data_IF_917971862442
#
_entry.id   IF_917971862442
#
_cell.length_a   1.000
_cell.length_b   1.000
_cell.length_c   1.000
_cell.angle_alpha   90.00
_cell.angle_beta   90.00
_cell.angle_gamma   90.00
#
_symmetry.space_group_name_H-M   'P 1'
#
loop_
_entity.id
_entity.type
_entity.pdbx_description
1 polymer ?
#
# COMPACT_ATOMS: atom_id res chain seq x y z
N UNK A 1 39.27 6.04 -47.29
CA UNK A 1 39.15 7.37 -46.75
C UNK A 1 37.59 7.06 -45.74
N UNK A 2 37.45 6.60 -44.82
CA UNK A 2 36.20 5.97 -44.00
C UNK A 2 36.46 6.07 -42.68
N UNK A 3 36.41 7.46 -42.20
CA UNK A 3 36.42 7.34 -40.68
C UNK A 3 35.68 6.82 -39.85
N UNK A 4 35.99 5.65 -38.91
CA UNK A 4 35.38 5.08 -37.77
C UNK A 4 35.40 6.08 -36.79
N UNK A 5 33.98 6.79 -36.58
CA UNK A 5 33.59 7.60 -35.41
C UNK A 5 33.36 6.76 -34.18
N UNK A 6 34.55 6.42 -33.71
CA UNK A 6 34.77 6.29 -32.09
C UNK A 6 33.65 7.13 -31.18
N UNK A 7 32.58 6.52 -30.47
CA UNK A 7 31.73 7.26 -30.01
C UNK A 7 32.05 7.03 -28.30
N UNK A 8 32.36 8.01 -27.57
CA UNK A 8 32.79 8.12 -26.59
C UNK A 8 31.81 7.00 -25.37
N UNK A 9 32.68 6.26 -24.60
CA UNK A 9 32.08 5.07 -23.50
C UNK A 9 31.81 6.27 -22.42
N UNK A 10 30.74 6.90 -22.27
CA UNK A 10 30.15 7.70 -20.92
C UNK A 10 30.63 6.51 -19.91
N UNK A 11 31.26 6.31 -18.75
CA UNK A 11 31.29 5.10 -17.55
C UNK A 11 30.02 6.33 -16.68
N UNK A 12 29.12 5.75 -16.93
CA UNK A 12 27.93 5.45 -16.28
C UNK A 12 28.42 5.02 -14.86
N UNK A 13 28.53 5.79 -14.00
CA UNK A 13 28.70 4.86 -12.62
C UNK A 13 27.28 4.65 -12.10
N UNK A 14 27.79 3.21 -11.92
CA UNK A 14 26.19 2.43 -12.52
C UNK A 14 25.79 2.53 -10.55
N UNK A 15 24.35 3.50 -10.63
CA UNK A 15 23.96 4.18 -9.11
C UNK A 15 23.67 2.58 -8.34
N UNK A 16 24.20 2.58 -7.37
CA UNK A 16 23.42 1.59 -6.56
C UNK A 16 22.25 0.92 -6.37
N UNK A 17 22.00 -0.51 -6.22
CA UNK A 17 20.55 -0.62 -6.46
C UNK A 17 19.42 0.28 -5.49
N UNK A 18 18.14 0.02 -5.83
CA UNK A 18 17.30 1.00 -5.66
C UNK A 18 16.89 1.11 -4.00
N UNK A 19 16.79 -0.56 -3.49
CA UNK A 19 16.92 -0.30 -1.94
C UNK A 19 18.16 -0.05 -1.19
N UNK A 20 19.28 0.53 -1.90
CA UNK A 20 20.76 1.16 -1.10
C UNK A 20 20.56 2.67 -1.71
N UNK A 21 19.44 3.02 -2.38
CA UNK A 21 19.79 4.35 -2.68
C UNK A 21 18.66 4.73 -1.51
N UNK A 22 17.92 3.86 -1.09
CA UNK A 22 17.00 4.26 0.08
C UNK A 22 17.13 4.45 1.07
N UNK A 23 18.14 3.67 1.20
CA UNK A 23 18.63 3.20 2.44
C UNK A 23 19.83 4.50 2.54
N UNK A 24 20.44 4.82 1.52
CA UNK A 24 21.76 5.96 1.69
C UNK A 24 20.59 7.35 2.29
N UNK A 25 19.47 7.37 1.39
CA UNK A 25 18.40 8.50 1.36
C UNK A 25 18.42 8.97 2.90
N UNK A 26 17.75 7.79 3.55
CA UNK A 26 17.33 8.03 5.10
C UNK A 26 18.09 8.20 6.41
N UNK A 27 19.83 7.22 5.96
CA UNK A 27 20.94 8.02 6.88
C UNK A 27 21.03 9.34 6.00
N UNK A 28 21.24 10.10 4.98
CA UNK A 28 21.23 11.16 4.76
C UNK A 28 20.29 12.10 5.84
N UNK A 29 19.08 11.65 5.58
CA UNK A 29 18.02 11.98 6.10
C UNK A 29 18.22 12.56 7.66
N UNK A 30 17.91 11.41 8.57
CA UNK A 30 18.37 11.26 9.75
C UNK A 30 19.92 12.17 10.01
N UNK A 31 20.96 12.44 9.83
CA UNK A 31 21.63 12.97 9.69
C UNK A 31 21.76 14.26 9.89
N UNK A 32 21.04 14.67 8.84
CA UNK A 32 20.17 16.24 8.54
C UNK A 32 19.35 16.63 9.65
N UNK A 33 18.26 15.89 9.83
CA UNK A 33 17.57 15.96 11.14
C UNK A 33 18.05 16.58 12.32
N UNK A 34 19.50 15.41 12.52
CA UNK A 34 20.29 15.69 13.42
C UNK A 34 20.96 16.85 13.78
N UNK A 35 21.51 17.47 12.68
CA UNK A 35 22.65 18.92 12.69
C UNK A 35 21.62 19.65 12.99
N UNK A 36 20.10 19.64 12.28
CA UNK A 36 18.98 20.64 12.27
C UNK A 36 18.94 20.81 13.61
N UNK A 37 18.74 19.25 14.46
CA UNK A 37 18.40 19.67 16.35
C UNK A 37 18.94 20.03 16.72
N UNK A 38 20.17 19.83 16.61
CA UNK A 38 21.20 20.20 17.43
C UNK A 38 22.18 21.99 17.15
N UNK A 39 22.14 22.14 15.89
CA UNK A 39 22.18 23.46 15.51
C UNK A 39 21.41 24.33 15.94
N UNK A 40 19.72 24.23 16.33
CA UNK A 40 18.46 24.73 15.87
C UNK A 40 18.51 25.36 14.50
N UNK A 41 18.44 25.17 13.67
CA UNK A 41 18.80 25.85 12.65
C UNK A 41 17.27 25.48 11.57
N UNK A 42 16.36 26.52 11.86
CA UNK A 42 14.94 26.44 11.24
C UNK A 42 14.85 26.30 10.04
N UNK A 43 15.49 27.01 8.69
CA UNK A 43 15.93 26.70 7.53
C UNK A 43 15.37 25.08 6.92
N UNK A 44 16.29 24.71 8.25
CA UNK A 44 17.07 23.23 6.94
C UNK A 44 15.72 22.47 8.24
N UNK A 45 14.49 22.12 8.66
CA UNK A 45 14.01 22.01 9.34
C UNK A 45 12.76 22.01 8.40
N UNK A 46 12.63 23.41 8.06
CA UNK A 46 11.60 23.64 7.38
C UNK A 46 11.35 23.40 5.92
N UNK A 47 12.96 23.22 5.28
CA UNK A 47 13.28 22.56 3.90
C UNK A 47 12.60 21.34 4.19
N UNK A 48 13.21 20.16 5.07
CA UNK A 48 12.79 18.81 4.91
C UNK A 48 11.38 18.63 5.22
N UNK A 49 10.76 20.00 5.99
CA UNK A 49 9.23 19.36 5.90
C UNK A 49 8.35 20.03 4.54
N UNK A 50 8.95 20.59 3.83
CA UNK A 50 8.42 21.37 2.40
C UNK A 50 8.73 19.94 1.44
N UNK A 51 9.66 19.87 1.21
CA UNK A 51 10.07 18.53 0.72
C UNK A 51 9.44 17.15 1.10
N UNK A 52 9.33 16.60 2.15
CA UNK A 52 8.86 15.46 2.86
C UNK A 52 7.07 15.64 2.55
N UNK A 53 6.19 17.16 2.43
CA UNK A 53 5.36 17.38 2.32
C UNK A 53 4.70 17.14 0.99
N UNK A 54 5.70 17.62 -0.04
CA UNK A 54 5.18 17.53 -1.63
C UNK A 54 5.36 16.05 -1.89
N UNK A 55 6.32 15.21 -0.99
CA UNK A 55 6.63 13.82 -1.88
C UNK A 55 5.37 12.97 -1.20
N UNK A 56 4.65 13.52 0.03
CA UNK A 56 3.42 12.86 0.39
C UNK A 56 1.83 13.51 -0.47
N UNK A 57 2.36 14.85 -0.97
CA UNK A 57 1.29 15.08 -1.43
C UNK A 57 1.19 14.61 -2.85
N UNK A 58 2.51 14.30 -3.44
CA UNK A 58 2.51 13.44 -4.77
C UNK A 58 1.83 11.95 -4.93
N UNK A 59 2.05 11.37 -3.91
CA UNK A 59 1.52 9.72 -3.37
C UNK A 59 0.18 9.94 -3.48
N UNK A 60 -0.57 10.85 -2.94
CA UNK A 60 -1.78 11.23 -2.67
C UNK A 60 -2.68 11.51 -3.44
N UNK A 61 -2.39 12.40 -4.56
CA UNK A 61 -2.89 12.63 -6.00
C UNK A 61 -3.11 11.43 -6.62
N UNK A 62 -2.27 10.42 -6.71
CA UNK A 62 -2.40 9.34 -7.48
C UNK A 62 -2.63 7.67 -7.01
N UNK A 63 -2.79 8.00 -5.82
CA UNK A 63 -3.68 6.91 -4.98
C UNK A 63 -5.02 6.85 -5.41
N UNK A 64 -5.72 8.40 -5.33
CA UNK A 64 -7.49 7.86 -5.58
C UNK A 64 -8.02 7.38 -7.08
N UNK A 65 -7.17 8.09 -7.91
CA UNK A 65 -7.43 7.48 -9.32
C UNK A 65 -6.95 6.08 -9.53
N UNK A 66 -6.35 5.70 -8.66
CA UNK A 66 -5.72 4.64 -9.10
C UNK A 66 -6.30 3.19 -8.30
N UNK A 67 -6.72 3.52 -7.13
CA UNK A 67 -7.93 2.83 -6.43
C UNK A 67 -9.22 2.53 -7.36
N UNK A 68 -9.57 3.44 -7.67
CA UNK A 68 -10.72 3.50 -8.22
C UNK A 68 -10.54 3.02 -9.52
N UNK A 69 -9.81 2.90 -10.33
CA UNK A 69 -9.18 2.04 -11.66
C UNK A 69 -8.89 0.78 -11.39
N UNK A 70 -8.43 0.57 -10.59
CA UNK A 70 -8.28 -1.09 -9.86
C UNK A 70 -9.03 -1.63 -9.97
N UNK A 71 -10.11 -1.44 -9.11
CA UNK A 71 -11.34 -1.67 -8.42
C UNK A 71 -12.00 -2.07 -9.62
N UNK A 72 -12.68 -0.68 -10.59
CA UNK A 72 -13.45 -1.26 -12.00
C UNK A 72 -12.68 -2.44 -12.87
N UNK A 73 -11.07 -2.27 -12.78
CA UNK A 73 -10.59 -3.21 -13.90
C UNK A 73 -10.87 -4.62 -13.23
N UNK A 74 -10.48 -4.54 -11.98
CA UNK A 74 -10.50 -5.99 -11.11
C UNK A 74 -11.96 -6.46 -11.39
N UNK A 75 -12.92 -5.69 -11.55
CA UNK A 75 -14.19 -6.14 -11.22
C UNK A 75 -14.20 -7.05 -12.70
N UNK A 76 -13.99 -6.15 -13.53
CA UNK A 76 -14.66 -6.43 -15.65
C UNK A 76 -13.81 -7.43 -15.88
N UNK A 77 -12.43 -8.59 -15.57
CA UNK A 77 -11.76 -9.26 -15.27
C UNK A 77 -12.39 -10.34 -14.83
N UNK A 78 -13.45 -10.29 -14.01
CA UNK A 78 -14.42 -11.15 -13.60
C UNK A 78 -15.31 -11.55 -14.83
N UNK A 79 -15.28 -10.90 -16.03
CA UNK A 79 -16.43 -10.93 -16.78
C UNK A 79 -15.62 -12.13 -18.09
N UNK A 80 -14.46 -12.20 -17.49
CA UNK A 80 -13.69 -13.66 -18.60
C UNK A 80 -14.14 -14.72 -18.23
N UNK A 81 -15.31 -15.15 -16.81
CA UNK A 81 -15.11 -16.29 -16.31
C UNK A 81 -16.67 -17.01 -16.42
N UNK A 82 -16.97 -17.15 -17.64
CA UNK A 82 -18.43 -17.64 -18.10
C UNK A 82 -18.90 -18.92 -17.52
N UNK A 83 -17.71 -19.85 -17.10
CA UNK A 83 -18.25 -20.88 -16.21
C UNK A 83 -17.94 -21.64 -15.36
N UNK A 84 -17.26 -20.00 -14.51
CA UNK A 84 -16.52 -20.41 -13.03
C UNK A 84 -16.87 -19.09 -11.99
N UNK A 85 -18.15 -18.64 -12.10
CA UNK A 85 -18.52 -17.59 -11.70
C UNK A 85 -17.98 -18.09 -10.13
N UNK A 86 -18.82 -19.69 -9.70
CA UNK A 86 -19.01 -20.09 -8.27
C UNK A 86 -17.79 -20.07 -7.62
N UNK A 87 -16.55 -20.33 -8.14
CA UNK A 87 -15.01 -20.54 -8.17
C UNK A 87 -14.27 -19.34 -8.06
N UNK A 88 -14.67 -18.07 -9.06
CA UNK A 88 -14.25 -16.98 -8.44
C UNK A 88 -14.32 -15.88 -7.43
N UNK A 89 -16.26 -16.48 -7.00
CA UNK A 89 -16.44 -16.15 -5.83
C UNK A 89 -15.95 -16.73 -4.78
N UNK A 90 -16.34 -18.12 -4.45
CA UNK A 90 -15.27 -18.80 -3.60
C UNK A 90 -14.08 -18.37 -3.35
N UNK A 91 -12.97 -18.20 -4.34
CA UNK A 91 -11.95 -17.19 -4.23
C UNK A 91 -11.91 -15.77 -3.51
N UNK A 92 -12.49 -15.05 -4.18
CA UNK A 92 -13.09 -14.26 -3.11
C UNK A 92 -13.61 -14.12 -1.87
N UNK A 93 -13.83 -15.31 -1.30
CA UNK A 93 -14.61 -15.37 0.10
C UNK A 93 -13.29 -15.54 0.77
N UNK A 94 -12.49 -16.47 -0.16
CA UNK A 94 -11.34 -16.97 0.79
C UNK A 94 -10.04 -15.60 1.28
N UNK A 95 -10.63 -15.20 0.10
CA UNK A 95 -9.68 -13.38 0.36
C UNK A 95 -9.98 -13.00 1.56
N UNK A 96 -11.23 -12.73 1.80
CA UNK A 96 -12.00 -11.62 2.69
C UNK A 96 -11.47 -12.33 4.01
N UNK A 97 -11.75 -13.92 4.28
CA UNK A 97 -11.34 -14.83 5.53
C UNK A 97 -9.74 -14.82 6.16
N UNK A 98 -9.24 -14.36 4.79
CA UNK A 98 -7.40 -14.25 4.75
C UNK A 98 -7.24 -12.78 5.40
N UNK A 99 -7.99 -12.38 4.73
CA UNK A 99 -7.66 -10.58 5.14
C UNK A 99 -7.90 -10.82 6.41
N UNK A 100 -9.48 -10.86 6.57
CA UNK A 100 -10.12 -10.77 8.27
C UNK A 100 -9.14 -10.85 9.13
N UNK A 101 -8.47 -12.31 8.83
CA UNK A 101 -7.16 -13.32 9.80
C UNK A 101 -6.23 -12.05 9.82
N UNK A 102 -5.87 -11.90 9.01
CA UNK A 102 -4.82 -10.80 9.07
C UNK A 102 -4.61 -9.35 9.60
N UNK A 103 -6.06 -8.78 9.50
CA UNK A 103 -6.39 -7.29 10.04
C UNK A 103 -6.23 -7.86 11.62
N UNK A 104 -6.85 -9.34 12.15
CA UNK A 104 -7.21 -9.46 13.63
C UNK A 104 -5.68 -9.41 14.45
N UNK A 105 -4.75 -10.43 13.79
CA UNK A 105 -2.95 -10.43 13.62
C UNK A 105 -2.80 -9.25 14.08
N UNK A 106 -2.79 -8.43 12.84
CA UNK A 106 -2.58 -6.95 13.24
C UNK A 106 -2.87 -6.21 14.28
N UNK A 107 -4.01 -6.45 14.77
CA UNK A 107 -4.89 -5.54 15.54
C UNK A 107 -4.05 -6.04 17.34
N UNK A 108 -4.18 -7.21 17.19
CA UNK A 108 -3.59 -8.39 18.41
C UNK A 108 -2.44 -7.87 18.70
N UNK A 109 -1.42 -7.82 17.58
CA UNK A 109 0.36 -7.16 17.47
C UNK A 109 0.13 -5.86 17.91
N UNK A 110 -0.63 -4.84 17.38
CA UNK A 110 -0.55 -3.28 17.62
C UNK A 110 -0.92 -3.28 19.40
N UNK A 111 -1.90 -4.20 19.53
CA UNK A 111 -2.42 -3.87 21.15
C UNK A 111 -1.45 -4.51 22.12
N UNK A 112 -0.75 -5.68 21.80
CA UNK A 112 0.25 -6.17 22.53
C UNK A 112 1.59 -5.31 22.80
N UNK A 113 2.13 -4.86 21.82
CA UNK A 113 3.49 -4.04 21.77
C UNK A 113 3.41 -2.78 21.69
N UNK A 114 2.70 -2.23 21.45
CA UNK A 114 1.82 -0.66 21.39
C UNK A 114 3.14 0.01 21.16
N UNK A 115 3.68 0.16 19.24
CA UNK A 115 5.06 0.55 19.35
C UNK A 115 4.78 2.72 19.49
N UNK A 116 3.58 2.60 19.64
CA UNK A 116 3.37 4.34 19.47
C UNK A 116 4.04 4.82 20.73
N UNK A 117 4.19 3.95 22.60
CA UNK A 117 4.46 3.90 23.38
C UNK A 117 5.86 4.49 23.63
N UNK A 118 6.03 5.84 24.07
CA UNK A 118 7.08 6.28 23.89
C UNK A 118 7.74 7.58 22.97
N UNK A 119 7.03 7.60 21.89
CA UNK A 119 7.47 8.52 21.14
C UNK A 119 7.13 9.90 21.79
N UNK A 120 7.14 10.44 22.77
CA UNK A 120 7.07 11.65 23.25
C UNK A 120 5.86 12.31 22.96
N UNK A 121 4.87 12.38 21.35
CA UNK A 121 3.76 12.56 21.04
C UNK A 121 2.41 13.11 21.96
N UNK A 122 2.47 13.96 22.69
CA UNK A 122 1.49 14.79 23.98
C UNK A 122 0.61 14.48 22.98
N UNK A 123 -0.36 13.07 23.48
CA UNK A 123 -2.01 12.64 23.16
C UNK A 123 -2.86 13.59 24.35
N UNK A 124 -2.24 14.33 25.32
CA UNK A 124 -3.48 14.96 25.93
C UNK A 124 -4.11 16.37 25.16
N UNK A 125 -3.20 16.80 24.09
CA UNK A 125 -3.82 17.53 22.76
C UNK A 125 -4.46 17.18 21.53
N UNK A 126 -4.69 15.43 21.62
CA UNK A 126 -5.61 14.82 21.11
C UNK A 126 -6.87 15.28 21.56
N UNK A 127 -7.52 15.78 20.60
CA UNK A 127 -8.99 16.13 21.01
C UNK A 127 -9.80 14.66 21.65
N UNK A 128 -10.35 13.89 22.54
CA UNK A 128 -10.69 12.97 22.86
C UNK A 128 -11.72 13.19 22.00
N UNK A 129 -11.89 12.33 21.06
CA UNK A 129 -12.79 12.21 20.31
C UNK A 129 -14.26 11.83 20.64
N UNK A 130 -15.21 12.90 21.18
CA UNK A 130 -16.04 12.90 22.24
C UNK A 130 -17.67 12.14 21.26
N UNK A 131 -17.13 11.46 20.14
CA UNK A 131 -17.92 10.51 19.76
C UNK A 131 -17.74 9.60 19.13
N UNK A 132 -17.57 8.12 20.19
CA UNK A 132 -16.89 6.83 19.13
C UNK A 132 -18.19 6.95 18.19
N UNK A 133 -18.39 7.15 16.47
CA UNK A 133 -18.91 7.08 15.45
C UNK A 133 -19.66 5.72 16.09
N UNK A 134 -20.94 5.54 15.79
CA UNK A 134 -21.81 4.40 15.86
C UNK A 134 -21.73 3.51 14.85
N UNK A 135 -21.68 2.31 14.49
CA UNK A 135 -22.31 1.52 13.47
C UNK A 135 -23.00 1.97 12.45
N UNK A 136 -23.99 2.89 12.38
CA UNK A 136 -24.50 3.51 11.65
C UNK A 136 -23.62 4.80 10.96
N UNK A 137 -22.83 5.29 11.64
CA UNK A 137 -22.28 6.60 11.04
C UNK A 137 -21.33 5.64 10.42
N UNK A 138 -20.49 4.76 10.34
CA UNK A 138 -19.90 3.76 9.87
C UNK A 138 -20.31 3.30 8.56
N UNK A 139 -21.57 2.58 8.40
CA UNK A 139 -22.71 2.71 7.33
C UNK A 139 -22.57 3.68 6.21
N UNK A 140 -23.30 4.52 6.82
CA UNK A 140 -23.08 5.94 6.21
C UNK A 140 -21.86 6.41 5.69
N UNK A 141 -20.69 6.66 6.05
CA UNK A 141 -19.48 7.16 5.67
C UNK A 141 -18.85 6.05 4.62
N UNK A 142 -19.87 4.78 4.24
CA UNK A 142 -19.77 3.60 2.94
C UNK A 142 -20.84 4.16 1.93
N UNK A 143 -21.47 4.59 2.39
CA UNK A 143 -22.23 5.04 1.21
C UNK A 143 -21.70 7.12 0.71
N UNK A 144 -21.39 6.66 -0.55
CA UNK A 144 -20.50 7.76 -1.10
C UNK A 144 -21.56 9.04 -1.32
N UNK A 145 -21.26 10.23 -0.53
CA UNK A 145 -22.23 11.28 -0.48
C UNK A 145 -21.72 12.24 -2.07
N UNK A 146 -20.40 12.24 -2.57
CA UNK A 146 -20.01 12.47 -3.90
C UNK A 146 -19.43 11.58 -4.82
N UNK A 147 -19.43 11.70 -6.25
CA UNK A 147 -18.36 10.67 -6.90
C UNK A 147 -16.93 10.73 -6.64
N UNK A 148 -16.48 11.88 -5.66
CA UNK A 148 -14.75 11.69 -5.90
C UNK A 148 -14.63 11.24 -4.43
N UNK A 149 -15.22 10.66 -3.34
CA UNK A 149 -15.37 10.78 -1.89
C UNK A 149 -14.70 12.03 -1.36
N UNK A 150 -15.26 13.45 -1.93
CA UNK A 150 -14.53 14.35 -1.35
C UNK A 150 -15.47 14.70 -0.38
N UNK A 151 -14.29 15.31 0.89
CA UNK A 151 -14.85 16.03 1.74
C UNK A 151 -14.23 17.01 2.01
N UNK A 152 -14.54 17.86 2.03
CA UNK A 152 -14.21 19.46 1.93
C UNK A 152 -13.88 19.60 4.27
N UNK A 153 -13.15 19.36 4.69
CA UNK A 153 -12.97 19.84 6.33
C UNK A 153 -12.52 20.98 6.33
N UNK A 154 -13.45 22.10 6.58
CA UNK A 154 -12.77 23.35 6.88
C UNK A 154 -12.58 23.60 8.74
N UNK A 155 -11.39 23.53 9.04
CA UNK A 155 -11.26 23.99 9.96
C UNK A 155 -10.97 25.60 10.32
N UNK A 156 -11.94 26.26 10.68
CA UNK A 156 -11.60 27.42 11.13
C UNK A 156 -11.30 27.93 12.61
N UNK A 157 -9.41 28.17 12.66
CA UNK A 157 -8.71 28.27 13.82
C UNK A 157 -9.05 29.54 14.37
N UNK A 158 -9.80 30.29 15.36
CA UNK A 158 -9.87 31.68 15.68
C UNK A 158 -9.18 31.99 16.95
N UNK A 159 -8.04 32.70 16.18
CA UNK A 159 -7.26 33.51 17.36
C UNK A 159 -7.54 34.75 17.25
N UNK A 160 -7.26 35.33 18.40
CA UNK A 160 -7.81 37.14 18.85
C UNK A 160 -7.81 37.86 18.14
N UNK A 161 -6.24 38.16 16.79
CA UNK A 161 -6.29 38.62 15.65
C UNK A 161 -6.56 38.18 14.63
N UNK A 162 -7.01 36.89 14.14
CA UNK A 162 -6.94 36.40 12.86
C UNK A 162 -8.15 35.59 12.27
N UNK A 163 -9.06 35.21 12.00
CA UNK A 163 -9.63 34.11 11.22
C UNK A 163 -9.42 33.58 10.50
N UNK A 164 -8.35 32.28 10.43
CA UNK A 164 -7.47 31.56 9.36
C UNK A 164 -8.22 30.42 9.12
N UNK A 165 -9.20 30.71 7.65
CA UNK A 165 -10.04 29.03 7.34
C UNK A 165 -9.21 28.76 6.41
N UNK A 166 -8.87 26.94 7.65
CA UNK A 166 -7.64 25.97 6.85
C UNK A 166 -8.95 25.04 6.17
N UNK A 167 -8.62 25.15 5.00
CA UNK A 167 -9.91 23.93 4.05
C UNK A 167 -8.86 22.73 3.53
N UNK A 168 -9.34 22.01 4.19
CA UNK A 168 -8.45 20.82 3.58
C UNK A 168 -9.05 19.62 3.11
N UNK A 169 -9.14 19.15 2.20
CA UNK A 169 -9.25 18.18 1.20
C UNK A 169 -8.85 16.80 1.47
N UNK A 170 -10.15 16.19 1.78
CA UNK A 170 -10.05 14.91 2.38
C UNK A 170 -10.55 13.63 1.33
N UNK A 171 -10.03 12.72 1.11
CA UNK A 171 -10.57 11.59 -0.13
C UNK A 171 -10.42 10.34 1.18
N UNK A 172 -12.68 10.22 1.28
CA UNK A 172 -13.10 8.47 1.71
C UNK A 172 -12.07 7.97 0.84
N UNK A 173 -11.20 7.02 1.27
CA UNK A 173 -10.75 6.00 0.67
C UNK A 173 -11.92 4.74 0.40
N UNK A 174 -13.17 4.59 1.37
CA UNK A 174 -14.11 3.79 1.75
C UNK A 174 -14.85 4.25 0.64
N UNK A 175 -15.34 5.22 0.49
CA UNK A 175 -16.72 5.77 -0.58
C UNK A 175 -15.83 5.47 -2.20
N UNK A 176 -14.63 5.87 -2.79
CA UNK A 176 -14.28 5.37 -3.29
C UNK A 176 -14.16 3.82 -4.19
N UNK A 177 -13.99 2.95 -2.49
CA UNK A 177 -13.60 1.63 -3.05
C UNK A 177 -15.13 1.58 -3.86
N UNK A 178 -16.15 1.71 -2.55
CA UNK A 178 -17.71 0.85 -2.60
C UNK A 178 -17.84 1.97 -4.46
N UNK A 179 -17.56 3.11 -4.66
CA UNK A 179 -17.86 3.51 -6.31
C UNK A 179 -17.19 2.44 -7.20
N UNK A 180 -15.64 2.43 -7.33
CA UNK A 180 -15.26 1.83 -7.82
C UNK A 180 -16.06 0.37 -7.98
N UNK A 181 -16.30 -0.23 -6.86
CA UNK A 181 -16.77 -1.62 -7.14
C UNK A 181 -18.39 -1.63 -7.34
N UNK A 182 -19.04 -0.71 -7.24
CA UNK A 182 -20.98 -0.02 -7.98
C UNK A 182 -20.17 0.09 -9.95
N UNK A 183 -19.23 0.95 -10.22
CA UNK A 183 -19.06 1.22 -12.01
C UNK A 183 -18.62 0.11 -12.18
N UNK A 184 -17.41 -0.84 -11.74
CA UNK A 184 -17.25 -2.06 -12.20
C UNK A 184 -18.50 -3.23 -12.67
N UNK A 185 -19.10 -3.03 -11.23
CA UNK A 185 -20.36 -4.01 -11.58
C UNK A 185 -21.48 -3.63 -12.56
N UNK A 186 -21.65 -1.85 -12.50
CA UNK A 186 -22.67 -1.80 -13.42
C UNK A 186 -21.70 -1.91 -15.02
N UNK A 187 -20.07 -1.87 -15.16
CA UNK A 187 -20.06 -2.03 -16.29
C UNK A 187 -20.27 -3.48 -16.68
N UNK A 188 -19.96 -4.65 -15.76
CA UNK A 188 -20.43 -5.87 -16.44
C UNK A 188 -21.88 -5.80 -16.43
N UNK A 189 -22.78 -5.57 -15.96
CA UNK A 189 -24.18 -5.55 -16.04
C UNK A 189 -24.77 -5.01 -17.70
N UNK A 190 -24.07 -3.84 -18.30
CA UNK A 190 -24.20 -3.19 -19.47
C UNK A 190 -23.22 -3.78 -20.61
N UNK A 191 -22.27 -4.90 -20.22
CA UNK A 191 -21.98 -6.34 -21.24
C UNK A 191 -20.99 -5.16 -22.39
N UNK A 192 -21.32 -5.40 -23.62
CA UNK A 192 -20.64 -5.36 -24.75
C UNK A 192 -20.30 -3.69 -25.05
N UNK A 193 -21.54 -3.20 -24.26
CA UNK A 193 -21.54 -1.78 -24.74
C UNK A 193 -20.57 -0.62 -24.02
N UNK A 194 -20.24 -1.59 -22.67
CA UNK A 194 -18.83 -1.13 -21.62
C UNK A 194 -17.56 -1.36 -21.99
N UNK A 195 -17.22 -2.22 -23.18
CA UNK A 195 -16.03 -2.42 -23.43
C UNK A 195 -14.99 -1.58 -23.48
N UNK A 196 -15.41 -0.19 -24.45
CA UNK A 196 -14.24 1.12 -25.02
C UNK A 196 -14.38 1.40 -23.12
N UNK A 197 -15.10 1.46 -22.39
CA UNK A 197 -14.92 2.05 -20.87
C UNK A 197 -13.77 1.58 -20.18
N UNK A 198 -13.97 -0.25 -20.22
CA UNK A 198 -13.23 -1.22 -19.56
C UNK A 198 -11.91 -0.85 -20.33
N UNK A 199 -11.20 -1.13 -21.46
CA UNK A 199 -10.21 -0.57 -22.42
C UNK A 199 -9.50 0.38 -22.01
N UNK A 200 -10.18 1.80 -21.55
CA UNK A 200 -9.71 2.88 -21.26
C UNK A 200 -9.04 3.15 -20.08
N UNK A 201 -10.22 2.26 -19.60
CA UNK A 201 -9.67 2.24 -17.39
C UNK A 201 -8.90 1.41 -17.25
N UNK A 202 -8.30 0.41 -18.00
CA UNK A 202 -6.95 -0.78 -18.13
C UNK A 202 -5.68 0.19 -18.65
N UNK A 203 -6.35 1.08 -19.77
CA UNK A 203 -4.84 2.00 -19.84
C UNK A 203 -4.55 3.02 -19.16
N UNK A 204 -5.56 3.32 -18.60
CA UNK A 204 -5.56 4.60 -17.39
C UNK A 204 -4.92 4.03 -15.93
N UNK A 205 -5.24 2.61 -15.85
CA UNK A 205 -4.68 1.88 -14.58
C UNK A 205 -2.77 1.56 -15.02
N UNK A 206 -3.03 1.17 -16.17
CA UNK A 206 -1.39 1.40 -16.51
C UNK A 206 -0.45 2.92 -16.61
N UNK A 207 -1.38 3.62 -17.05
CA UNK A 207 -0.21 4.77 -17.11
C UNK A 207 -0.32 5.51 -15.05
N UNK A 208 -1.37 5.56 -14.72
CA UNK A 208 -1.13 5.90 -13.21
C UNK A 208 -0.39 4.84 -12.52
N UNK A 209 -0.14 3.93 -12.61
CA UNK A 209 1.16 2.37 -12.26
C UNK A 209 2.54 3.26 -12.67
N UNK A 210 2.41 3.37 -14.14
CA UNK A 210 3.64 4.28 -14.27
C UNK A 210 4.01 6.13 -13.30
N UNK A 211 3.29 6.54 -13.30
CA UNK A 211 3.44 7.91 -12.50
C UNK A 211 3.63 7.36 -11.37
N UNK A 212 2.96 6.12 -10.52
CA UNK A 212 3.65 5.47 -9.67
C UNK A 212 4.88 5.17 -9.25
N UNK A 213 5.12 4.86 -10.22
CA UNK A 213 7.21 4.61 -10.40
C UNK A 213 7.50 5.56 -10.90
N UNK A 214 7.42 5.92 -11.34
CA UNK A 214 8.04 7.81 -11.32
C UNK A 214 8.06 8.27 -10.02
N UNK A 215 7.38 8.39 -8.77
CA UNK A 215 7.17 9.08 -7.86
C UNK A 215 7.93 8.31 -7.00
N UNK A 216 8.05 6.58 -7.03
CA UNK A 216 8.99 5.99 -6.35
C UNK A 216 10.51 6.10 -6.65
N UNK A 217 10.90 6.43 -7.65
CA UNK A 217 11.90 6.94 -8.11
C UNK A 217 12.72 8.12 -7.09
N UNK A 218 11.69 9.26 -6.71
CA UNK A 218 11.57 10.11 -6.10
C UNK A 218 12.14 10.28 -4.40
N UNK A 219 11.67 8.63 -4.28
CA UNK A 219 11.63 8.08 -2.89
C UNK A 219 12.94 8.05 -2.05
N UNK A 220 14.09 8.47 -2.71
CA UNK A 220 15.16 8.22 -1.99
C UNK A 220 15.51 9.86 -1.06
N UNK A 221 14.95 10.39 -1.74
CA UNK A 221 15.21 12.39 -1.39
C UNK A 221 13.80 12.57 -0.47
N UNK A 222 12.14 11.50 -1.13
CA UNK A 222 11.28 11.78 -0.35
C UNK A 222 11.51 11.39 1.65
N UNK A 223 11.65 10.27 1.56
CA UNK A 223 12.21 9.41 2.56
C UNK A 223 13.60 9.89 3.69
N UNK A 224 14.31 10.87 2.97
CA UNK A 224 15.21 11.41 3.22
C UNK A 224 14.95 12.77 3.82
N UNK A 225 13.99 13.48 3.45
CA UNK A 225 13.57 14.64 3.58
C UNK A 225 12.15 14.51 5.01
N UNK A 226 11.33 12.85 4.90
CA UNK A 226 10.42 12.62 5.77
C UNK A 226 11.36 12.09 7.19
N UNK A 227 12.45 11.46 7.31
CA UNK A 227 13.14 10.97 8.55
C UNK A 227 13.54 11.77 8.86
N UNK A 228 14.20 12.95 8.06
CA UNK A 228 15.16 14.22 8.38
C UNK A 228 14.44 15.17 9.20
N UNK A 229 12.67 15.30 8.88
CA UNK A 229 12.19 16.15 9.98
C UNK A 229 11.35 15.48 10.72
N UNK A 230 11.12 14.02 10.52
CA UNK A 230 10.85 13.32 12.35
C UNK A 230 12.24 13.17 12.94
N UNK A 231 13.50 13.17 12.69
CA UNK A 231 14.59 13.17 13.77
C UNK A 231 14.47 14.75 14.35
N UNK A 232 14.51 15.59 13.40
CA UNK A 232 14.93 17.05 14.06
C UNK A 232 13.43 16.90 14.92
N UNK A 233 12.21 16.93 14.53
CA UNK A 233 11.18 17.62 15.42
C UNK A 233 11.35 16.30 16.90
N UNK A 234 11.31 15.36 16.50
CA UNK A 234 11.30 14.43 17.84
C UNK A 234 12.52 13.83 18.19
N UNK A 235 13.52 13.73 17.61
CA UNK A 235 14.56 13.58 17.66
C UNK A 235 15.42 11.77 17.94
N UNK A 236 15.56 10.86 18.45
CA UNK A 236 16.29 9.43 18.55
C UNK A 236 15.64 8.50 19.08
N UNK A 237 14.19 9.66 20.12
CA UNK A 237 13.09 8.81 20.59
C UNK A 237 12.21 8.06 19.72
N UNK A 238 11.85 8.70 18.34
CA UNK A 238 11.27 7.92 17.26
C UNK A 238 11.95 6.39 16.65
N UNK A 239 13.26 6.37 16.62
CA UNK A 239 13.82 5.19 16.24
C UNK A 239 13.51 4.10 17.15
N UNK A 240 13.03 4.40 18.09
CA UNK A 240 12.38 2.45 18.87
C UNK A 240 11.22 2.66 18.62
N UNK A 241 10.31 3.11 18.08
CA UNK A 241 8.87 2.92 18.24
C UNK A 241 8.95 2.78 16.93
N UNK A 242 9.23 2.61 15.70
CA UNK A 242 9.62 2.51 14.38
C UNK A 242 10.86 1.72 14.08
N UNK A 243 11.53 0.95 15.06
CA UNK A 243 11.53 -0.60 14.81
C UNK A 243 11.06 -1.03 15.07
N UNK A 244 10.13 -0.99 16.33
CA UNK A 244 9.53 -2.04 17.08
C UNK A 244 7.91 -2.10 16.12
N UNK A 245 7.55 -0.93 15.51
CA UNK A 245 6.71 -1.43 14.43
C UNK A 245 7.06 -2.04 13.21
N UNK A 246 8.28 -1.91 12.74
CA UNK A 246 8.62 -2.47 11.40
C UNK A 246 8.74 -4.01 11.96
N UNK A 247 9.49 -4.40 13.10
CA UNK A 247 9.49 -5.67 13.24
C UNK A 247 8.23 -6.31 13.46
N UNK A 248 6.52 -5.91 14.19
CA UNK A 248 5.66 -6.26 14.25
C UNK A 248 5.38 -6.51 12.93
N UNK A 249 5.18 -5.52 11.98
CA UNK A 249 4.86 -6.15 10.67
C UNK A 249 5.59 -7.10 9.95
N UNK A 250 6.84 -7.66 10.32
CA UNK A 250 7.62 -8.52 9.99
C UNK A 250 6.96 -9.95 10.56
N UNK A 251 6.82 -9.56 11.77
CA UNK A 251 6.34 -10.84 12.48
C UNK A 251 4.77 -11.14 12.35
N UNK A 252 4.12 -9.89 11.96
CA UNK A 252 2.74 -10.26 11.78
C UNK A 252 2.56 -11.16 10.36
N UNK A 253 3.30 -10.85 9.12
CA UNK A 253 3.65 -11.28 7.81
C UNK A 253 4.25 -12.50 8.50
N UNK A 254 4.77 -13.29 9.01
CA UNK A 254 5.52 -14.19 9.54
C UNK A 254 4.27 -15.33 10.28
N UNK A 255 3.59 -14.81 10.91
CA UNK A 255 2.60 -15.03 11.06
C UNK A 255 1.55 -16.19 10.66
N UNK A 256 1.15 -14.88 9.58
CA UNK A 256 0.09 -15.29 8.54
C UNK A 256 0.79 -16.61 7.66
N UNK A 257 1.82 -16.55 7.40
CA UNK A 257 2.51 -17.12 6.30
C UNK A 257 3.13 -18.49 7.09
N UNK A 258 3.63 -18.50 8.09
CA UNK A 258 3.92 -19.68 8.40
C UNK A 258 3.03 -20.57 9.91
N UNK A 259 2.10 -19.82 10.20
CA UNK A 259 0.83 -20.52 10.85
C UNK A 259 -0.12 -20.29 10.51
N UNK A 260 -0.65 -19.20 10.46
CA UNK A 260 -2.47 -19.15 9.24
C UNK A 260 -2.16 -20.10 8.46
N UNK A 261 -1.30 -19.63 6.96
CA UNK A 261 -1.77 -20.60 5.96
C UNK A 261 -1.40 -22.04 6.27
N UNK A 262 -0.18 -22.30 6.74
CA UNK A 262 -0.30 -23.94 7.32
C UNK A 262 -1.78 -25.19 8.06
N UNK A 263 -2.34 -23.19 8.83
CA UNK A 263 -3.17 -24.36 9.15
C UNK A 263 -4.45 -24.79 8.95
N UNK A 264 -4.56 -23.68 7.32
CA UNK A 264 -5.68 -23.66 6.65
C UNK A 264 -5.57 -24.74 5.86
N UNK A 265 -4.05 -25.28 5.11
CA UNK A 265 -4.21 -26.01 4.50
C UNK A 265 -4.18 -27.89 5.16
N UNK A 266 -3.63 -27.56 6.22
CA UNK A 266 -3.88 -28.88 7.54
C UNK A 266 -5.79 -29.38 7.16
N UNK A 267 -6.62 -27.97 7.61
CA UNK A 267 -7.63 -28.28 7.87
C UNK A 267 -8.98 -28.76 6.54
N UNK A 268 -7.70 -28.71 5.21
CA UNK A 268 -8.62 -29.19 3.75
C UNK A 268 -7.51 -30.46 3.35
N UNK A 269 -6.96 -31.11 4.41
CA UNK A 269 -6.03 -32.00 3.84
C UNK A 269 -4.91 -32.01 3.09
N UNK A 270 -4.37 -30.96 2.87
CA UNK A 270 -3.23 -30.39 2.15
C UNK A 270 -1.97 -30.81 2.82
N UNK A 271 -1.04 -31.06 2.46
CA UNK A 271 0.09 -31.36 3.09
C UNK A 271 1.27 -30.28 2.92
N UNK A 272 1.66 -29.73 4.09
CA UNK A 272 1.88 -28.22 4.02
C UNK A 272 3.43 -28.31 3.50
N UNK A 273 4.34 -29.51 3.51
CA UNK A 273 5.41 -29.45 2.86
C UNK A 273 5.51 -29.09 1.68
N UNK A 274 4.34 -29.82 1.10
CA UNK A 274 4.63 -29.94 -0.51
C UNK A 274 3.78 -28.44 -1.19
N UNK A 275 2.95 -27.91 -0.56
CA UNK A 275 2.59 -26.48 -0.78
C UNK A 275 3.88 -25.78 -0.26
N UNK A 276 4.51 -25.45 0.32
CA UNK A 276 5.98 -24.68 0.51
C UNK A 276 6.86 -24.93 -0.42
N UNK A 277 7.06 -26.40 -0.56
CA UNK A 277 8.15 -26.88 -1.83
C UNK A 277 7.91 -26.20 -3.23
N UNK A 278 6.41 -26.86 -3.38
CA UNK A 278 6.42 -26.28 -4.76
C UNK A 278 6.00 -24.26 -5.00
N UNK A 279 5.82 -23.66 -3.98
CA UNK A 279 5.50 -22.33 -3.76
C UNK A 279 7.00 -21.42 -3.42
N UNK A 280 8.23 -22.52 -3.01
CA UNK A 280 9.12 -21.26 -2.26
C UNK A 280 10.27 -20.59 -3.42
N UNK A 281 10.12 -20.70 -4.63
CA UNK A 281 10.14 -20.07 -5.74
C UNK A 281 9.69 -18.22 -5.91
N UNK A 282 8.51 -18.81 -5.95
CA UNK A 282 7.41 -18.21 -5.61
C UNK A 282 7.66 -16.89 -4.66
N UNK A 283 7.84 -17.54 -3.57
CA UNK A 283 7.90 -16.60 -2.14
C UNK A 283 9.50 -16.04 -2.05
N UNK A 284 10.10 -16.74 -2.39
CA UNK A 284 11.74 -15.82 -2.51
C UNK A 284 11.81 -15.01 -3.58
N UNK A 285 11.40 -15.13 -4.88
CA UNK A 285 11.48 -13.99 -5.87
C UNK A 285 10.38 -12.98 -5.57
N UNK A 286 9.43 -13.32 -4.71
CA UNK A 286 8.37 -12.21 -4.53
C UNK A 286 9.03 -11.12 -2.86
N UNK A 287 9.90 -11.98 -2.70
CA UNK A 287 10.34 -11.40 -1.07
C UNK A 287 11.65 -10.25 -1.91
N UNK A 288 12.40 -10.69 -2.38
CA UNK A 288 13.64 -9.88 -3.56
C UNK A 288 13.14 -8.75 -4.04
N UNK A 289 12.24 -9.27 -5.12
CA UNK A 289 11.81 -8.34 -6.08
C UNK A 289 11.05 -7.29 -5.62
N UNK A 290 10.35 -7.95 -4.33
CA UNK A 290 9.08 -6.85 -3.85
C UNK A 290 8.17 -6.36 -4.61
N UNK A 291 7.52 -7.60 -5.95
CA UNK A 291 6.42 -7.12 -6.42
C UNK A 291 5.70 -8.43 -7.30
N UNK A 292 4.77 -8.54 -6.59
CA UNK A 292 3.23 -9.26 -6.99
C UNK A 292 3.34 -9.97 -8.13
N UNK A 293 3.39 -8.45 -8.98
CA UNK A 293 3.07 -8.39 -10.58
C UNK A 293 4.07 -8.96 -11.65
N UNK A 294 5.40 -8.62 -10.96
CA UNK A 294 6.95 -8.99 -10.75
C UNK A 294 7.03 -10.57 -11.10
N UNK A 295 6.52 -11.46 -10.18
CA UNK A 295 6.11 -12.76 -9.91
C UNK A 295 5.03 -13.46 -10.63
N UNK A 296 4.28 -12.75 -11.08
CA UNK A 296 3.05 -13.66 -11.81
C UNK A 296 3.47 -14.48 -12.32
N UNK A 297 4.52 -14.52 -13.34
CA UNK A 297 4.47 -15.66 -14.52
C UNK A 297 5.02 -16.72 -13.57
N UNK A 298 6.00 -16.91 -12.95
CA UNK A 298 6.61 -17.65 -11.36
C UNK A 298 5.66 -18.61 -10.96
N UNK A 299 5.05 -17.36 -10.11
CA UNK A 299 3.53 -18.13 -9.61
C UNK A 299 2.45 -19.02 -10.09
N UNK A 300 2.38 -18.44 -11.60
CA UNK A 300 1.59 -19.45 -12.69
C UNK A 300 1.69 -21.10 -12.77
N UNK A 301 3.50 -20.59 -13.35
CA UNK A 301 3.94 -22.08 -13.67
C UNK A 301 4.01 -22.98 -12.29
N UNK A 302 4.46 -22.66 -11.21
CA UNK A 302 4.50 -23.39 -9.89
C UNK A 302 3.22 -23.57 -9.23
N UNK A 303 1.93 -22.87 -9.89
CA UNK A 303 0.61 -23.39 -9.09
C UNK A 303 0.34 -24.28 -10.37
N UNK A 304 0.64 -24.58 -11.26
CA UNK A 304 0.19 -25.35 -13.00
C UNK A 304 1.03 -26.75 -12.69
N UNK A 305 2.17 -26.43 -12.27
CA UNK A 305 3.50 -27.42 -12.67
C UNK A 305 3.80 -28.15 -11.27
N UNK A 306 3.78 -27.57 -10.03
CA UNK A 306 4.18 -27.81 -8.98
C UNK A 306 3.09 -28.44 -7.86
N UNK A 307 1.87 -27.32 -8.22
CA UNK A 307 0.61 -27.80 -6.96
C UNK A 307 -0.59 -28.31 -7.39
N UNK A 308 -0.44 -28.62 -8.97
CA UNK A 308 -1.23 -29.38 -9.83
C UNK A 308 -2.54 -29.02 -10.18
N UNK A 309 -2.45 -27.39 -9.96
CA UNK A 309 -3.39 -26.36 -10.16
C UNK A 309 -4.08 -26.53 -11.93
N UNK A 310 -5.06 -26.24 -12.10
CA UNK A 310 -5.48 -26.42 -13.16
C UNK A 310 -5.14 -24.98 -14.02
N UNK A 311 -4.77 -25.03 -15.36
CA UNK A 311 -4.00 -23.52 -15.77
C UNK A 311 -5.40 -22.52 -16.10
N UNK A 312 -6.01 -23.08 -16.60
CA UNK A 312 -7.94 -22.22 -16.36
C UNK A 312 -7.64 -21.39 -14.99
N UNK A 313 -8.13 -21.81 -14.40
CA UNK A 313 -8.01 -21.59 -13.01
C UNK A 313 -6.28 -20.77 -11.88
N UNK A 314 -5.45 -21.54 -12.46
CA UNK A 314 -4.18 -20.71 -12.14
C UNK A 314 -4.30 -19.11 -12.71
N UNK A 315 -4.25 -19.36 -14.12
CA UNK A 315 -4.29 -17.78 -15.59
C UNK A 315 -5.55 -16.76 -14.66
N UNK A 316 -6.32 -17.59 -13.62
CA UNK A 316 -7.50 -16.43 -13.16
C UNK A 316 -6.86 -16.30 -12.18
N UNK A 317 -6.62 -17.13 -11.28
CA UNK A 317 -6.58 -16.76 -9.56
C UNK A 317 -5.27 -16.22 -9.72
N UNK A 318 -3.97 -15.97 -10.09
CA UNK A 318 -2.91 -15.26 -9.63
C UNK A 318 -2.86 -13.93 -9.97
N UNK A 319 -3.44 -13.50 -11.25
CA UNK A 319 -3.66 -12.27 -11.62
C UNK A 319 -4.59 -11.24 -10.51
N UNK A 320 -5.56 -12.18 -10.18
CA UNK A 320 -6.47 -11.59 -9.23
C UNK A 320 -5.98 -11.24 -7.63
N UNK A 321 -5.29 -12.38 -7.62
CA UNK A 321 -4.45 -12.30 -6.10
C UNK A 321 -3.47 -11.39 -5.96
N UNK A 322 -2.82 -10.88 -7.20
CA UNK A 322 -1.54 -10.04 -6.94
C UNK A 322 -2.01 -8.59 -7.01
N UNK A 323 -3.08 -8.34 -7.28
CA UNK A 323 -4.02 -6.90 -7.11
C UNK A 323 -4.65 -6.72 -5.98
N UNK A 324 -6.03 -7.76 -5.58
CA UNK A 324 -7.20 -8.02 -5.01
C UNK A 324 -6.73 -8.24 -3.94
N UNK A 325 -5.60 -9.39 -3.29
CA UNK A 325 -5.23 -9.96 -1.80
C UNK A 325 -4.10 -9.31 -1.79
N UNK A 326 -4.18 -8.21 -0.58
CA UNK A 326 -3.01 -7.53 -0.22
C UNK A 326 -2.66 -7.43 1.39
N UNK A 327 -2.75 -8.92 1.69
CA UNK A 327 -2.52 -9.48 3.35
C UNK A 327 -1.71 -8.75 3.75
N UNK A 328 -0.18 -8.33 3.72
CA UNK A 328 0.59 -7.79 4.00
C UNK A 328 0.13 -6.46 4.11
N UNK A 329 0.37 -5.54 3.22
CA UNK A 329 0.32 -3.96 3.25
C UNK A 329 -1.12 -3.58 2.84
N UNK A 330 -2.59 -4.46 3.07
CA UNK A 330 -3.49 -3.69 2.78
C UNK A 330 -4.45 -3.85 4.06
N UNK A 331 -4.03 -5.02 5.19
CA UNK A 331 -4.38 -5.66 6.42
C UNK A 331 -3.32 -5.64 7.53
N UNK A 332 -2.34 -6.05 7.31
CA UNK A 332 -1.24 -5.78 8.76
C UNK A 332 -0.85 -4.82 9.20
N UNK A 333 -0.11 -4.30 7.95
CA UNK A 333 0.75 -2.89 8.30
C UNK A 333 -0.29 -1.60 8.43
N UNK A 334 -1.84 -1.44 7.85
CA UNK A 334 -2.58 -0.69 8.64
C UNK A 334 -3.11 -0.62 9.14
N UNK A 335 -3.47 -2.07 9.82
CA UNK A 335 -4.00 -2.26 11.16
C UNK A 335 -3.16 -2.15 12.60
N UNK A 336 -1.88 -2.02 12.35
CA UNK A 336 -0.65 -2.02 12.96
C UNK A 336 -0.48 -0.74 13.32
N UNK A 337 -0.51 0.12 12.17
CA UNK A 337 -0.24 1.68 12.22
C UNK A 337 -1.90 2.63 12.68
N UNK A 338 -3.00 1.85 12.81
CA UNK A 338 -4.02 2.51 13.24
C UNK A 338 -3.96 2.33 14.65
N UNK A 339 -3.12 1.93 15.05
CA UNK A 339 -3.40 1.43 16.80
C UNK A 339 -2.17 2.21 17.51
N UNK A 340 -0.99 2.40 16.64
CA UNK A 340 0.13 2.99 17.03
C UNK A 340 0.01 4.36 16.96
#
# INVERSE_FOLDING_TARGET
MSATTDQPQTHRIKAPSFGVQVIIGLVVGAVLGAIARVGQIEWLTATLTQVGTIFVQLLRVVVVPLVLLALVVSISQLRKVTNAARLAVQTLVWFAITAFISVVIGIVLGLATNPGKGTGVDTSTAQAVSTQGGWLDFLKSIVPANFLGLSVSSSATVSDASVAVTSSVNFNVLQIVVLGIAIGAAALAVGAKAEPFLKLSESALEIFQKLVWWIIKLAPIGSAALIGKAVASYGWNLVRPLAVFSIDVYVGCALVLFAVYPIILKLHGLSIKRFFAGAWESITLGFVSRSSVGTLPVTQRNMTQNLGVPAEYAAFAAPLGATTKMDGCAAIYPALAAIT
#
